data_IF_063875837882
#
_entry.id   IF_063875837882
#
_cell.length_a   1.000
_cell.length_b   1.000
_cell.length_c   1.000
_cell.angle_alpha   90.00
_cell.angle_beta   90.00
_cell.angle_gamma   90.00
#
_symmetry.space_group_name_H-M   'P 1'
#
loop_
_entity.id
_entity.type
_entity.pdbx_description
1 polymer ?
#
# COMPACT_ATOMS: atom_id res chain seq x y z
N UNK A 1 30.82 26.38 -73.32
CA UNK A 1 30.21 25.44 -72.57
C UNK A 1 31.11 24.76 -71.28
N UNK A 2 30.75 24.78 -70.18
CA UNK A 2 30.23 24.05 -68.63
C UNK A 2 30.93 23.30 -68.10
N UNK A 3 31.49 23.88 -67.09
CA UNK A 3 32.46 22.96 -65.75
C UNK A 3 31.44 21.72 -65.51
N UNK A 4 32.43 20.64 -64.86
CA UNK A 4 31.47 20.11 -63.68
C UNK A 4 32.78 19.27 -63.22
N UNK A 5 33.88 19.05 -62.40
CA UNK A 5 33.22 19.05 -60.82
C UNK A 5 33.19 17.36 -60.86
N UNK A 6 34.46 17.14 -60.20
CA UNK A 6 35.14 15.41 -59.84
C UNK A 6 33.90 15.73 -58.27
N UNK A 7 33.24 14.24 -58.06
CA UNK A 7 32.78 14.36 -56.84
C UNK A 7 32.99 12.19 -56.56
N UNK A 8 34.11 12.41 -55.49
CA UNK A 8 34.05 11.27 -54.94
C UNK A 8 33.22 10.65 -54.19
N UNK A 9 32.51 9.42 -54.50
CA UNK A 9 32.10 8.34 -53.73
C UNK A 9 32.69 7.73 -52.93
N UNK A 10 32.09 8.06 -51.65
CA UNK A 10 32.75 7.51 -50.08
C UNK A 10 31.91 6.50 -50.08
N UNK A 11 32.24 5.15 -49.86
CA UNK A 11 31.62 3.27 -49.39
C UNK A 11 31.45 3.60 -47.98
N UNK A 12 30.46 3.94 -47.02
CA UNK A 12 30.18 3.36 -46.31
C UNK A 12 29.86 2.50 -45.61
N UNK A 13 30.80 1.34 -45.79
CA UNK A 13 30.46 0.04 -44.92
C UNK A 13 29.46 0.16 -43.35
N UNK A 14 27.81 -0.38 -43.98
CA UNK A 14 27.64 -0.19 -42.39
C UNK A 14 27.02 -1.91 -42.37
N UNK A 15 28.05 -2.54 -41.16
CA UNK A 15 28.02 -3.30 -40.34
C UNK A 15 26.91 -3.61 -39.88
N UNK A 16 25.97 -4.95 -39.63
CA UNK A 16 24.42 -4.89 -38.89
C UNK A 16 24.84 -4.95 -37.75
N UNK A 17 25.12 -4.06 -36.80
CA UNK A 17 25.35 -4.47 -34.71
C UNK A 17 23.93 -4.82 -34.95
N UNK A 18 23.73 -6.29 -34.61
CA UNK A 18 22.89 -7.18 -33.59
C UNK A 18 22.87 -6.69 -32.38
N UNK A 19 22.07 -5.44 -32.37
CA UNK A 19 21.70 -5.25 -30.83
C UNK A 19 20.62 -5.79 -30.34
N UNK A 20 20.97 -6.68 -29.26
CA UNK A 20 20.28 -7.42 -28.09
C UNK A 20 21.56 -7.32 -27.20
N UNK A 21 20.79 -6.42 -26.45
CA UNK A 21 20.17 -6.78 -25.13
C UNK A 21 19.42 -5.29 -24.64
N UNK A 22 18.30 -5.30 -24.04
CA UNK A 22 18.31 -5.08 -22.21
C UNK A 22 17.02 -5.21 -22.11
N UNK A 23 16.65 -5.80 -20.69
CA UNK A 23 15.33 -5.29 -20.02
C UNK A 23 14.23 -5.03 -20.30
N UNK A 24 13.66 -6.12 -19.89
CA UNK A 24 12.36 -6.10 -19.51
C UNK A 24 11.89 -4.99 -18.68
N UNK A 25 11.02 -4.15 -19.57
CA UNK A 25 10.57 -2.47 -18.98
C UNK A 25 9.22 -3.08 -17.68
N UNK A 26 9.96 -3.23 -16.70
CA UNK A 26 9.45 -2.87 -15.20
C UNK A 26 9.03 -1.42 -15.02
N UNK A 27 8.06 -1.31 -15.69
CA UNK A 27 7.23 -0.05 -15.46
C UNK A 27 7.17 0.20 -14.19
N UNK A 28 8.21 0.05 -13.17
CA UNK A 28 8.33 0.32 -11.87
C UNK A 28 7.41 1.88 -11.48
N UNK A 29 6.20 2.00 -11.74
CA UNK A 29 5.68 3.21 -11.95
C UNK A 29 5.70 4.00 -10.55
N UNK A 30 6.66 4.97 -10.53
CA UNK A 30 6.84 6.10 -9.65
C UNK A 30 7.13 6.16 -8.06
N UNK A 31 8.29 6.05 -8.00
CA UNK A 31 8.53 7.09 -6.93
C UNK A 31 7.78 8.43 -6.12
N UNK A 32 7.05 8.21 -5.21
CA UNK A 32 6.69 9.43 -4.30
C UNK A 32 6.18 8.63 -3.07
N UNK A 33 6.90 8.76 -1.66
CA UNK A 33 6.06 8.53 -0.24
C UNK A 33 5.02 8.25 0.01
N UNK A 34 4.24 6.78 -0.91
CA UNK A 34 3.28 6.10 -0.64
C UNK A 34 3.18 4.69 0.11
N UNK A 35 4.18 4.32 -0.09
CA UNK A 35 4.50 3.21 0.54
C UNK A 35 4.67 3.60 2.07
N UNK A 36 4.97 4.23 2.47
CA UNK A 36 5.29 4.32 4.55
C UNK A 36 4.12 4.77 4.95
N UNK A 37 3.82 3.58 6.01
CA UNK A 37 2.63 4.21 7.15
C UNK A 37 3.41 4.60 8.29
N UNK A 38 2.77 5.66 8.62
CA UNK A 38 3.33 6.91 9.47
C UNK A 38 5.38 6.96 9.69
N UNK A 39 5.79 6.71 8.16
CA UNK A 39 7.14 6.97 8.16
C UNK A 39 8.02 5.58 8.03
N UNK A 40 7.46 4.27 8.45
CA UNK A 40 7.46 2.94 8.02
C UNK A 40 7.52 2.88 6.83
N UNK A 41 8.52 2.09 6.03
CA UNK A 41 8.55 1.53 4.59
C UNK A 41 8.14 -0.10 4.68
N UNK A 42 6.96 -0.07 3.67
CA UNK A 42 6.24 -1.23 3.15
C UNK A 42 6.16 -1.28 1.53
N UNK A 43 7.16 -0.71 0.94
CA UNK A 43 7.73 -0.96 -0.42
C UNK A 43 8.44 -1.76 -0.83
N UNK A 44 9.09 -2.45 -0.11
CA UNK A 44 9.53 -4.09 -0.70
C UNK A 44 8.84 -5.34 -0.58
N UNK A 45 7.69 -5.01 0.02
CA UNK A 45 6.72 -6.10 0.44
C UNK A 45 5.97 -7.18 -0.61
N UNK A 46 6.06 -6.89 -1.74
CA UNK A 46 4.87 -7.26 -2.62
C UNK A 46 5.70 -7.14 -4.35
N UNK A 47 6.28 -8.34 -4.87
CA UNK A 47 6.06 -8.30 -6.10
C UNK A 47 5.22 -9.14 -7.00
N UNK A 48 5.23 -9.22 -8.43
CA UNK A 48 4.72 -9.99 -8.84
C UNK A 48 4.72 -11.44 -8.62
N UNK A 49 5.53 -12.01 -7.77
CA UNK A 49 5.84 -13.35 -7.46
C UNK A 49 4.66 -13.77 -6.36
N UNK A 50 4.68 -12.64 -5.61
CA UNK A 50 4.45 -12.71 -4.79
C UNK A 50 2.32 -13.15 -4.57
N UNK A 51 2.25 -13.08 -5.86
CA UNK A 51 0.57 -13.26 -5.85
C UNK A 51 0.66 -14.71 -6.45
N UNK A 52 1.71 -15.02 -7.03
CA UNK A 52 1.62 -16.70 -7.50
C UNK A 52 1.06 -17.65 -6.69
N UNK A 53 1.04 -17.94 -5.28
CA UNK A 53 0.38 -18.92 -4.69
C UNK A 53 -0.82 -18.65 -4.48
N UNK A 54 -1.34 -17.79 -4.96
CA UNK A 54 -3.17 -17.74 -4.92
C UNK A 54 -4.13 -18.03 -5.67
N UNK A 55 -3.14 -18.13 -6.81
CA UNK A 55 -3.71 -19.02 -8.26
C UNK A 55 -4.90 -18.03 -8.45
N UNK A 56 -5.27 -17.18 -8.61
CA UNK A 56 -6.32 -16.31 -8.86
C UNK A 56 -6.20 -14.63 -9.60
N UNK A 57 -6.41 -14.46 -10.71
CA UNK A 57 -6.81 -13.27 -11.60
C UNK A 57 -8.20 -12.85 -11.62
N UNK A 58 -8.12 -11.29 -11.85
CA UNK A 58 -9.63 -10.79 -12.17
C UNK A 58 -8.83 -10.02 -13.34
N UNK A 59 -9.30 -10.29 -14.37
CA UNK A 59 -9.35 -9.93 -15.83
C UNK A 59 -10.80 -9.03 -15.94
N UNK A 60 -10.77 -7.70 -16.76
CA UNK A 60 -11.71 -6.72 -17.28
C UNK A 60 -11.88 -6.66 -18.29
N UNK A 61 -13.20 -6.20 -18.66
CA UNK A 61 -13.44 -5.56 -19.69
C UNK A 61 -14.46 -4.56 -19.78
N UNK A 62 -13.98 -3.37 -18.91
CA UNK A 62 -14.59 -2.68 -18.23
C UNK A 62 -16.62 -1.88 -18.82
N UNK A 63 -17.24 -2.26 -17.81
CA UNK A 63 -17.12 -2.49 -16.50
C UNK A 63 -17.32 -3.81 -15.67
N UNK A 64 -16.99 -4.93 -16.91
CA UNK A 64 -17.56 -6.41 -15.96
C UNK A 64 -15.63 -6.88 -15.51
N UNK A 65 -15.56 -7.53 -14.82
CA UNK A 65 -14.78 -8.01 -13.88
C UNK A 65 -15.02 -9.61 -13.80
N UNK A 66 -13.67 -10.22 -14.40
CA UNK A 66 -14.04 -11.83 -14.11
C UNK A 66 -13.18 -12.24 -13.39
N UNK A 67 -13.34 -13.17 -12.53
CA UNK A 67 -12.38 -14.43 -11.48
C UNK A 67 -12.19 -15.01 -12.81
N UNK A 68 -10.54 -15.27 -12.54
CA UNK A 68 -10.63 -16.61 -13.13
C UNK A 68 -9.43 -17.36 -12.11
N UNK A 69 -9.77 -18.90 -11.90
CA UNK A 69 -8.62 -19.51 -11.53
C UNK A 69 -7.47 -20.07 -12.40
N UNK A 70 -6.40 -19.87 -11.77
CA UNK A 70 -4.83 -20.04 -12.60
C UNK A 70 -4.77 -21.48 -12.32
N UNK A 71 -4.33 -22.22 -13.32
CA UNK A 71 -3.92 -23.99 -13.59
C UNK A 71 -2.87 -24.47 -12.55
N UNK A 72 -2.07 -22.71 -12.43
CA UNK A 72 -0.78 -23.76 -11.85
C UNK A 72 -0.31 -22.42 -10.74
N UNK A 73 1.02 -22.21 -10.11
CA UNK A 73 1.69 -21.24 -9.33
C UNK A 73 2.85 -20.48 -11.03
N UNK A 74 2.66 -20.85 -11.95
CA UNK A 74 3.39 -20.02 -13.25
C UNK A 74 2.91 -18.96 -13.32
N UNK A 75 4.46 -18.12 -13.75
CA UNK A 75 3.72 -16.75 -14.63
C UNK A 75 3.36 -17.03 -15.79
N UNK A 76 3.47 -17.46 -16.54
CA UNK A 76 2.82 -17.95 -17.93
C UNK A 76 1.25 -18.71 -17.52
N UNK A 77 0.76 -18.64 -16.66
CA UNK A 77 -0.24 -18.87 -16.24
C UNK A 77 -1.49 -17.30 -15.93
N UNK A 78 -0.36 -16.32 -15.85
CA UNK A 78 -1.29 -15.09 -15.26
C UNK A 78 -1.75 -14.73 -16.65
N UNK A 79 -2.78 -14.02 -16.79
CA UNK A 79 -3.45 -13.29 -17.93
C UNK A 79 -2.65 -11.85 -18.36
N UNK A 80 -2.77 -11.86 -19.14
CA UNK A 80 -1.39 -10.45 -20.02
C UNK A 80 -2.50 -9.44 -19.23
N UNK A 81 -1.50 -8.11 -19.37
CA UNK A 81 -1.92 -7.16 -18.39
C UNK A 81 -1.73 -7.26 -16.88
N UNK A 82 -2.37 -8.25 -16.43
CA UNK A 82 -2.19 -8.47 -15.28
C UNK A 82 -1.19 -7.91 -14.08
N UNK A 83 -1.59 -7.10 -13.08
CA UNK A 83 -0.55 -6.71 -12.10
C UNK A 83 -0.82 -7.40 -10.44
N UNK A 84 0.10 -8.08 -9.74
CA UNK A 84 0.00 -8.21 -8.37
C UNK A 84 -0.27 -7.00 -7.09
N UNK A 85 -1.24 -7.00 -6.76
CA UNK A 85 -1.70 -5.96 -5.71
C UNK A 85 -2.64 -6.14 -5.23
N UNK A 86 -2.71 -5.16 -3.56
CA UNK A 86 -2.77 -5.26 -2.79
C UNK A 86 -4.80 -4.82 -2.83
N UNK A 87 -5.50 -6.15 -2.51
CA UNK A 87 -7.39 -5.87 -2.49
C UNK A 87 -7.46 -4.42 -1.26
N UNK A 88 -7.22 -4.44 0.03
CA UNK A 88 -7.21 -3.67 0.56
C UNK A 88 -6.09 -3.19 0.95
N UNK A 89 -5.52 -1.49 0.39
CA UNK A 89 -4.77 -0.74 0.07
C UNK A 89 -3.94 -0.19 1.02
N UNK A 90 -2.66 -0.14 0.77
CA UNK A 90 -2.01 0.61 1.77
C UNK A 90 -2.21 1.86 2.63
N UNK A 91 -2.71 2.83 1.23
CA UNK A 91 -3.64 4.40 1.67
C UNK A 91 -4.68 4.43 2.65
N UNK A 92 -5.35 2.95 2.97
CA UNK A 92 -6.83 2.72 3.56
C UNK A 92 -5.45 3.10 5.25
N UNK A 93 -4.59 2.10 4.96
CA UNK A 93 -4.01 1.87 6.71
C UNK A 93 -3.17 3.15 6.97
N UNK A 94 -2.42 3.85 6.11
CA UNK A 94 -1.89 5.28 6.27
C UNK A 94 -2.89 6.20 6.45
N UNK A 95 -4.08 6.36 6.00
CA UNK A 95 -5.31 6.99 6.29
C UNK A 95 -5.66 6.89 7.64
N UNK A 96 -6.16 5.86 7.74
CA UNK A 96 -6.53 5.25 9.31
C UNK A 96 -5.83 5.64 10.51
N UNK A 97 -3.92 5.20 10.17
CA UNK A 97 -3.13 5.77 11.33
C UNK A 97 -2.85 6.84 11.65
N UNK A 98 -3.11 7.72 10.51
CA UNK A 98 -3.10 9.41 10.73
C UNK A 98 -4.43 9.87 11.46
N UNK A 99 -5.57 9.62 10.89
CA UNK A 99 -6.98 9.26 11.67
C UNK A 99 -7.09 9.06 12.92
N UNK A 100 -6.77 8.09 13.47
CA UNK A 100 -6.73 8.00 14.38
C UNK A 100 -5.77 8.08 15.54
N UNK A 101 -5.00 8.78 15.09
CA UNK A 101 -3.61 9.44 16.16
C UNK A 101 -2.61 8.42 16.64
N UNK A 102 -2.73 7.32 15.52
CA UNK A 102 -1.78 5.79 15.82
C UNK A 102 -0.04 6.04 15.41
N UNK A 103 -0.03 7.30 14.05
CA UNK A 103 1.21 7.67 14.24
C UNK A 103 2.03 8.20 15.65
N UNK A 104 1.07 9.04 16.35
CA UNK A 104 1.94 9.62 17.53
C UNK A 104 2.07 8.88 18.30
N UNK A 105 1.44 7.91 18.65
CA UNK A 105 2.00 6.59 19.56
C UNK A 105 2.78 6.12 19.32
N UNK A 106 2.99 5.83 18.12
CA UNK A 106 4.60 4.97 17.08
C UNK A 106 5.35 6.15 17.95
N UNK A 107 5.71 7.60 17.53
CA UNK A 107 6.17 8.32 17.36
C UNK A 107 6.71 8.27 19.19
N UNK A 108 5.42 8.47 19.75
CA UNK A 108 6.30 8.36 21.34
C UNK A 108 6.77 7.31 22.02
N UNK A 109 6.06 5.67 21.48
CA UNK A 109 6.89 4.54 21.63
C UNK A 109 8.56 4.68 20.88
N UNK A 110 8.50 5.12 20.31
CA UNK A 110 9.92 5.46 19.64
C UNK A 110 11.03 5.81 20.34
N UNK A 111 10.24 6.87 21.08
CA UNK A 111 11.25 8.20 21.75
C UNK A 111 11.40 7.45 23.16
N UNK A 112 11.00 5.99 23.35
CA UNK A 112 11.12 5.30 24.44
C UNK A 112 11.76 4.32 24.35
N UNK A 113 12.33 4.09 23.09
CA UNK A 113 13.10 2.56 22.51
C UNK A 113 12.46 1.60 21.81
N UNK A 114 11.27 1.60 21.55
CA UNK A 114 10.33 1.12 20.47
C UNK A 114 10.50 1.19 19.29
N UNK A 115 10.87 0.88 18.71
CA UNK A 115 10.81 0.73 17.13
C UNK A 115 9.59 0.32 16.38
N UNK A 116 9.65 1.92 15.83
CA UNK A 116 8.24 2.01 15.12
C UNK A 116 7.84 0.37 13.92
N UNK A 117 9.21 0.56 13.15
CA UNK A 117 9.14 -0.83 11.98
C UNK A 117 8.40 -2.39 12.89
N UNK A 118 9.21 -2.73 13.70
CA UNK A 118 9.05 -3.85 15.00
C UNK A 118 7.62 -3.86 15.40
N UNK A 119 6.75 -2.40 15.54
CA UNK A 119 5.59 -2.19 16.37
C UNK A 119 4.74 -2.44 14.59
N UNK A 120 4.76 -1.88 13.66
CA UNK A 120 4.47 -2.19 12.69
C UNK A 120 4.60 -3.99 11.78
N UNK A 121 5.21 -4.27 12.16
CA UNK A 121 5.38 -5.75 11.55
C UNK A 121 3.98 -6.31 11.26
N UNK A 122 3.31 -7.08 12.24
CA UNK A 122 2.34 -7.71 12.47
C UNK A 122 1.09 -7.01 11.02
N UNK A 123 1.09 -5.20 11.17
CA UNK A 123 0.24 -4.85 10.22
C UNK A 123 1.07 -4.96 8.91
N UNK A 124 2.28 -4.90 8.31
CA UNK A 124 3.29 -5.60 7.25
C UNK A 124 3.12 -6.48 6.77
N UNK A 125 3.27 -7.79 7.71
CA UNK A 125 2.66 -8.93 7.31
C UNK A 125 1.50 -9.27 6.62
N UNK A 126 0.40 -8.60 7.44
CA UNK A 126 -1.28 -8.98 7.03
C UNK A 126 -1.11 -8.33 5.55
N UNK A 127 -1.16 -7.12 5.24
CA UNK A 127 -1.42 -6.49 4.49
C UNK A 127 -0.48 -7.01 3.16
N UNK A 128 1.08 -7.44 3.04
CA UNK A 128 1.44 -8.33 2.48
C UNK A 128 0.83 -9.67 2.31
N UNK A 129 -0.17 -10.71 2.91
CA UNK A 129 -0.16 -11.45 3.00
C UNK A 129 -1.00 -12.08 1.60
N UNK A 130 -0.83 -13.42 1.56
CA UNK A 130 -1.44 -13.71 0.46
C UNK A 130 -2.81 -13.34 0.03
N UNK A 131 -4.12 -13.30 1.50
CA UNK A 131 -5.02 -13.43 1.73
C UNK A 131 -5.47 -11.88 1.25
N UNK A 132 -4.52 -10.74 1.06
CA UNK A 132 -4.85 -9.17 0.60
C UNK A 132 -3.80 -9.44 -1.26
N UNK A 133 -3.59 -10.43 -1.65
CA UNK A 133 -2.67 -10.46 -3.00
C UNK A 133 -3.30 -11.23 -3.72
N UNK A 134 -3.95 -10.34 -4.99
CA UNK A 134 -4.70 -10.77 -6.53
C UNK A 134 -3.98 -10.59 -7.60
N UNK A 135 -3.77 -11.07 -8.73
CA UNK A 135 -3.15 -10.65 -10.00
C UNK A 135 -4.64 -10.13 -10.47
N UNK A 136 -4.31 -8.61 -10.70
CA UNK A 136 -5.49 -7.75 -11.18
C UNK A 136 -5.17 -7.00 -12.36
N UNK A 137 -6.20 -6.59 -13.46
CA UNK A 137 -6.58 -6.16 -14.55
C UNK A 137 -5.26 -4.79 -14.60
N UNK A 138 -4.48 -4.19 -15.22
CA UNK A 138 -4.11 -3.03 -15.00
C UNK A 138 -4.60 -2.04 -15.04
N UNK A 139 -5.77 -2.01 -15.84
CA UNK A 139 -6.70 -0.89 -16.13
C UNK A 139 -7.53 -0.47 -14.60
N UNK A 140 -7.96 -1.95 -13.87
CA UNK A 140 -8.79 -1.97 -12.74
C UNK A 140 -7.75 -1.74 -11.57
N UNK A 141 -6.30 -2.04 -12.10
CA UNK A 141 -5.78 -1.81 -11.02
C UNK A 141 -4.89 -0.42 -10.46
N UNK A 142 -4.82 0.55 -12.02
CA UNK A 142 -4.32 1.88 -11.70
C UNK A 142 -5.63 2.54 -11.20
N UNK A 143 -7.04 2.26 -11.77
CA UNK A 143 -8.31 3.19 -11.43
C UNK A 143 -8.74 3.30 -9.93
N UNK A 144 -7.90 1.92 -9.27
CA UNK A 144 -8.89 1.27 -7.63
C UNK A 144 -8.19 2.36 -6.81
N UNK A 145 -7.20 3.44 -6.90
CA UNK A 145 -6.53 4.37 -6.23
C UNK A 145 -7.29 5.18 -6.12
N UNK A 146 -7.94 5.57 -7.06
CA UNK A 146 -8.53 7.04 -7.13
C UNK A 146 -9.94 6.93 -7.03
N UNK A 147 -10.30 6.15 -6.68
CA UNK A 147 -12.26 5.06 -6.53
C UNK A 147 -11.60 5.44 -4.95
N UNK A 148 -10.73 4.31 -4.39
CA UNK A 148 -10.48 4.11 -2.77
C UNK A 148 -10.15 5.43 -2.46
N UNK A 149 -9.09 6.99 -2.96
CA UNK A 149 -8.81 8.21 -2.83
C UNK A 149 -10.10 8.47 -2.21
N UNK A 150 -10.82 8.79 -3.49
CA UNK A 150 -12.67 9.67 -3.18
C UNK A 150 -13.09 9.08 -2.10
N UNK A 151 -13.66 8.16 -2.18
CA UNK A 151 -14.05 7.24 -1.01
C UNK A 151 -13.72 7.97 0.31
N UNK A 152 -12.58 8.12 0.78
CA UNK A 152 -11.45 8.10 1.57
C UNK A 152 -12.04 9.54 2.27
N UNK A 153 -11.89 10.05 1.12
CA UNK A 153 -12.20 11.74 1.22
C UNK A 153 -13.55 12.52 1.31
N UNK A 154 -14.57 11.22 1.01
CA UNK A 154 -16.34 11.58 1.37
C UNK A 154 -16.77 12.50 -0.11
N UNK A 155 -15.86 12.17 -1.13
CA UNK A 155 -15.73 12.49 -2.57
C UNK A 155 -16.88 11.97 -3.30
N UNK A 156 -17.57 12.08 -4.14
CA UNK A 156 -18.79 11.32 -5.16
C UNK A 156 -18.18 10.61 -6.22
N UNK A 157 -18.06 9.35 -5.90
CA UNK A 157 -17.82 8.22 -7.36
C UNK A 157 -18.39 8.67 -8.79
N UNK A 158 -17.73 8.24 -9.65
CA UNK A 158 -18.11 8.29 -11.14
C UNK A 158 -18.59 7.24 -11.78
N UNK A 159 -19.37 7.13 -12.67
CA UNK A 159 -19.93 6.47 -13.01
C UNK A 159 -19.08 5.68 -14.81
N UNK A 160 -17.61 6.48 -14.94
CA UNK A 160 -16.94 5.80 -15.93
C UNK A 160 -16.89 4.23 -15.55
N UNK A 161 -16.74 3.25 -16.92
CA UNK A 161 -16.56 2.00 -16.91
C UNK A 161 -15.54 1.61 -16.23
N UNK A 162 -14.03 2.24 -16.00
CA UNK A 162 -13.16 1.76 -14.92
C UNK A 162 -13.70 1.69 -13.93
N UNK A 163 -14.14 2.67 -13.67
CA UNK A 163 -14.47 2.76 -12.16
C UNK A 163 -15.67 1.70 -11.64
N UNK A 164 -16.70 1.87 -12.44
CA UNK A 164 -17.80 0.97 -12.14
C UNK A 164 -16.51 -0.53 -12.35
N UNK A 165 -15.88 -0.98 -13.05
CA UNK A 165 -14.93 -1.99 -13.02
C UNK A 165 -14.47 -2.67 -11.78
N UNK A 166 -13.87 -1.40 -10.68
CA UNK A 166 -13.35 -1.22 -9.56
C UNK A 166 -14.24 -1.84 -8.35
N UNK A 167 -15.52 -1.42 -8.59
CA UNK A 167 -16.66 -1.48 -7.73
C UNK A 167 -16.77 -2.98 -7.87
N UNK A 168 -17.37 -3.18 -9.39
CA UNK A 168 -17.59 -4.80 -8.94
C UNK A 168 -16.06 -5.86 -8.90
N UNK A 169 -15.15 -5.24 -9.22
CA UNK A 169 -13.96 -6.17 -8.48
C UNK A 169 -14.20 -5.96 -6.97
N UNK A 170 -14.19 -5.25 -6.08
CA UNK A 170 -14.18 -5.01 -4.70
C UNK A 170 -15.31 -5.80 -4.23
N UNK A 171 -16.07 -6.29 -5.09
CA UNK A 171 -17.66 -6.50 -4.55
C UNK A 171 -17.04 -8.23 -4.64
N UNK A 172 -16.61 -9.06 -5.75
CA UNK A 172 -16.00 -9.66 -6.01
C UNK A 172 -15.55 -10.50 -4.47
N UNK A 173 -14.45 -9.38 -3.63
CA UNK A 173 -13.31 -9.69 -2.97
C UNK A 173 -13.89 -9.25 -1.66
N UNK A 174 -15.25 -9.04 -1.27
CA UNK A 174 -15.30 -7.80 -0.58
C UNK A 174 -14.88 -9.17 0.89
N UNK A 175 -15.82 -9.82 0.66
CA UNK A 175 -15.88 -10.96 2.10
C UNK A 175 -14.64 -11.38 2.94
N UNK A 176 -13.05 -11.61 1.28
CA UNK A 176 -12.01 -11.94 1.97
C UNK A 176 -11.29 -10.16 2.58
N UNK A 177 -11.36 -9.19 1.59
CA UNK A 177 -11.02 -7.44 2.21
C UNK A 177 -11.54 -7.57 3.89
N UNK A 178 -12.64 -7.56 3.78
CA UNK A 178 -13.04 -7.49 5.08
C UNK A 178 -12.18 -8.22 6.58
N UNK A 179 -11.74 -9.37 6.27
CA UNK A 179 -11.23 -10.34 6.90
C UNK A 179 -9.94 -9.62 7.10
N UNK A 180 -9.17 -8.91 6.01
CA UNK A 180 -7.74 -8.60 5.95
C UNK A 180 -7.88 -7.39 6.64
N UNK A 181 -9.03 -6.46 6.59
CA UNK A 181 -9.15 -5.07 7.46
C UNK A 181 -9.17 -5.60 9.01
N UNK A 182 -9.90 -6.27 9.49
CA UNK A 182 -10.32 -6.96 10.60
C UNK A 182 -8.91 -7.20 11.57
N UNK A 183 -8.06 -8.32 10.62
CA UNK A 183 -6.87 -8.27 11.00
C UNK A 183 -5.54 -6.97 11.07
N UNK A 184 -6.23 -6.50 10.77
CA UNK A 184 -5.23 -5.00 10.53
C UNK A 184 -5.60 -4.23 11.62
N UNK A 185 -6.53 -4.04 11.96
CA UNK A 185 -7.32 -3.71 13.50
C UNK A 185 -6.76 -4.82 14.55
N UNK A 186 -6.77 -5.57 14.84
CA UNK A 186 -6.26 -6.44 15.53
C UNK A 186 -5.07 -6.45 15.86
N UNK A 187 -4.10 -6.07 14.65
CA UNK A 187 -2.64 -5.58 14.53
C UNK A 187 -2.59 -4.61 15.26
N UNK A 188 -3.06 -3.14 14.94
CA UNK A 188 -3.73 -1.93 15.28
C UNK A 188 -3.76 -2.07 17.12
N UNK A 189 -4.43 -2.84 17.38
CA UNK A 189 -5.04 -2.89 18.69
C UNK A 189 -3.69 -3.37 19.78
N UNK A 190 -3.01 -4.55 19.00
CA UNK A 190 -1.93 -5.16 19.54
C UNK A 190 -1.26 -3.83 19.95
N UNK A 191 -0.57 -2.90 18.98
CA UNK A 191 0.33 -1.92 18.97
C UNK A 191 -0.02 -1.30 20.22
N UNK A 192 -1.39 -0.97 20.52
CA UNK A 192 -1.88 0.23 21.63
C UNK A 192 -1.93 -0.83 22.66
N UNK A 193 -2.13 -2.00 22.86
CA UNK A 193 -1.61 -2.91 24.54
C UNK A 193 -0.39 -2.83 24.59
N UNK A 194 0.62 -3.13 23.70
CA UNK A 194 2.08 -2.76 24.36
C UNK A 194 2.14 -1.53 24.59
N UNK A 195 1.97 -0.53 23.80
CA UNK A 195 2.51 0.88 24.58
C UNK A 195 1.67 1.44 25.79
N UNK A 196 0.39 0.92 26.21
CA UNK A 196 -0.06 0.91 27.32
C UNK A 196 0.81 0.11 28.36
N UNK A 197 1.07 -1.15 27.98
CA UNK A 197 2.09 -1.54 28.86
C UNK A 197 3.55 -0.87 29.47
N UNK A 198 4.00 -0.66 28.00
CA UNK A 198 5.19 0.47 27.66
C UNK A 198 4.82 1.66 28.65
N UNK A 199 3.80 2.06 29.01
CA UNK A 199 3.30 3.41 29.59
C UNK A 199 3.84 3.14 31.29
N UNK A 200 3.08 1.94 31.56
CA UNK A 200 3.07 1.63 33.20
C UNK A 200 4.45 1.29 33.46
N UNK A 201 5.20 0.41 32.72
CA UNK A 201 6.59 0.39 33.17
C UNK A 201 7.47 1.58 33.38
N UNK A 202 7.28 3.07 32.62
CA UNK A 202 7.73 4.12 32.60
C UNK A 202 8.34 4.45 33.82
N UNK A 203 9.10 5.11 34.30
CA UNK A 203 9.49 5.78 35.77
C UNK A 203 8.81 7.26 35.61
N UNK A 204 8.33 7.21 36.83
CA UNK A 204 7.47 9.09 36.86
C UNK A 204 8.98 10.21 36.69
N UNK A 205 9.95 9.84 36.24
CA UNK A 205 11.12 10.41 36.37
C UNK A 205 11.81 11.05 37.68
N UNK A 206 12.79 11.93 37.85
CA UNK A 206 13.10 12.78 38.88
C UNK A 206 12.82 14.25 38.68
N UNK A 207 12.68 15.23 39.54
CA UNK A 207 12.75 16.68 39.50
C UNK A 207 14.06 17.15 39.31
N UNK A 208 14.77 17.45 38.08
CA UNK A 208 16.05 18.07 38.07
C UNK A 208 16.20 19.54 38.79
N UNK A 209 17.44 19.35 39.25
CA UNK A 209 17.74 20.31 40.18
C UNK A 209 18.21 21.59 39.50
N UNK A 210 18.00 22.11 37.74
CA UNK A 210 17.98 22.70 37.42
C UNK A 210 16.53 23.29 36.59
N UNK A 211 15.46 22.82 36.87
CA UNK A 211 13.88 22.96 36.40
C UNK A 211 13.66 22.64 34.88
N UNK A 212 14.33 21.78 34.19
CA UNK A 212 14.40 21.47 32.95
C UNK A 212 13.72 19.95 33.24
N UNK A 213 12.69 19.53 32.99
CA UNK A 213 11.75 18.22 32.89
C UNK A 213 13.30 17.58 32.38
N UNK A 214 12.82 15.98 33.69
CA UNK A 214 13.77 14.75 33.06
C UNK A 214 13.08 14.44 31.56
N UNK A 215 13.80 13.79 30.88
CA UNK A 215 13.81 13.01 30.03
C UNK A 215 12.69 12.15 29.68
N UNK A 216 12.47 11.42 30.66
CA UNK A 216 11.95 10.35 31.29
C UNK A 216 10.85 10.33 31.70
N UNK A 217 10.58 11.58 32.74
CA UNK A 217 9.18 12.45 32.74
C UNK A 217 8.40 12.76 31.53
N UNK A 218 9.43 13.64 30.67
CA UNK A 218 9.02 13.99 29.54
C UNK A 218 8.62 12.89 28.43
N UNK A 219 8.98 11.93 28.15
CA UNK A 219 8.81 10.78 27.29
C UNK A 219 7.47 10.54 27.80
N UNK A 220 7.42 10.00 29.52
CA UNK A 220 6.25 9.33 29.80
C UNK A 220 4.99 10.28 29.56
N UNK A 221 4.85 11.25 29.82
CA UNK A 221 3.73 12.47 29.45
C UNK A 221 3.83 12.29 28.03
N UNK A 222 4.36 12.32 26.92
CA UNK A 222 4.13 12.36 25.56
C UNK A 222 3.48 10.87 25.23
N UNK A 223 3.76 9.68 25.95
CA UNK A 223 2.98 8.64 25.68
C UNK A 223 2.03 8.65 26.19
N UNK A 224 1.51 9.07 27.24
CA UNK A 224 0.48 9.04 27.92
C UNK A 224 -0.88 10.09 27.03
N UNK A 225 -0.14 11.04 26.39
CA UNK A 225 -1.28 11.99 25.70
C UNK A 225 -1.21 11.81 24.82
N UNK A 226 -0.28 10.58 23.94
CA UNK A 226 -0.18 9.81 22.91
C UNK A 226 -1.34 9.17 23.00
N UNK A 227 -1.33 8.04 24.01
CA UNK A 227 -2.45 7.44 23.70
C UNK A 227 -4.02 8.12 24.22
N UNK A 228 -4.12 8.74 25.22
CA UNK A 228 -5.61 9.69 25.36
C UNK A 228 -5.82 10.15 24.04
N UNK A 229 -5.01 10.84 23.28
CA UNK A 229 -5.81 10.88 21.92
C UNK A 229 -5.46 10.52 21.00
N UNK A 230 -5.19 8.78 20.95
CA UNK A 230 -5.45 8.12 19.97
C UNK A 230 -7.38 7.47 20.11
N UNK A 231 -7.83 8.07 18.83
CA UNK A 231 -8.87 7.12 17.99
C UNK A 231 -9.33 5.81 17.94
N UNK A 232 -9.62 5.09 19.21
CA UNK A 232 -10.45 3.60 18.93
C UNK A 232 -11.37 3.71 18.09
N UNK A 233 -12.20 4.81 17.55
CA UNK A 233 -12.98 4.38 16.87
C UNK A 233 -12.65 4.45 15.16
N UNK A 234 -11.66 4.92 14.89
CA UNK A 234 -11.10 4.97 13.60
C UNK A 234 -10.70 3.83 13.42
N UNK A 235 -11.10 2.88 12.13
CA UNK A 235 -10.84 1.79 12.26
C UNK A 235 -10.35 1.21 10.64
N UNK A 236 -9.51 0.38 10.53
CA UNK A 236 -9.41 0.05 8.69
C UNK A 236 -10.71 -0.85 9.03
N UNK A 237 -11.28 -1.55 9.28
CA UNK A 237 -12.76 -1.48 8.80
C UNK A 237 -13.74 -1.33 8.64
N UNK A 238 -13.97 0.15 9.30
CA UNK A 238 -14.93 1.33 9.39
C UNK A 238 -14.43 1.66 8.13
N UNK A 239 -13.63 2.24 7.85
CA UNK A 239 -12.54 3.09 6.63
C UNK A 239 -12.97 2.11 5.27
N UNK A 240 -12.75 0.78 5.59
CA UNK A 240 -12.85 -0.20 4.00
C UNK A 240 -14.21 -0.54 4.04
N UNK A 241 -15.41 -0.97 5.06
CA UNK A 241 -16.50 -0.80 4.68
C UNK A 241 -17.26 0.60 3.90
N UNK A 242 -16.80 1.72 4.14
CA UNK A 242 -17.62 2.83 3.83
C UNK A 242 -16.76 3.03 2.37
N UNK A 243 -15.52 2.92 2.22
CA UNK A 243 -15.18 2.10 0.77
C UNK A 243 -16.08 1.42 -0.39
N UNK A 244 -16.18 -0.29 0.54
CA UNK A 244 -16.98 -0.86 -0.14
C UNK A 244 -18.40 -0.48 -0.59
N UNK A 245 -18.52 0.41 0.22
CA UNK A 245 -20.62 0.61 0.13
C UNK A 245 -20.29 2.15 -1.17
N UNK A 246 -19.73 2.85 -1.32
CA UNK A 246 -19.27 3.59 -1.48
C UNK A 246 -19.08 3.74 -3.14
N UNK A 247 -18.28 2.10 -3.23
CA UNK A 247 -17.54 2.00 -4.42
C UNK A 247 -18.80 2.07 -5.50
N UNK A 248 -18.67 2.24 -6.77
CA UNK A 248 -19.35 2.63 -7.89
C UNK A 248 -19.41 1.25 -8.95
N UNK A 249 -20.83 0.64 -8.40
CA UNK A 249 -21.08 -0.74 -9.41
C UNK A 249 -22.29 -0.56 -10.09
N UNK A 250 -22.04 -1.46 -11.58
CA UNK A 250 -23.27 -1.55 -12.40
C UNK A 250 -24.50 -2.60 -11.93
#
# INVERSE_FOLDING_TARGET
MRWFAILQFIFIAASPVVSVPSSYDTSLHFLDKRDAVCGSDFRSLVDFSSCLPNQVAFTSTPPAVTKEVLPDTESSSVPPDSQCDHTVELQVLDFVAKAAKLCDVLTAMANVGHSKQTLLQPASETISGLQNLNFLDKTVNNNKRVVVQRALKGNKQTSQPKDLAVGNYLALVKADSQKVASSLDANIATIITTAQTVLKGLPDGTTSKTGRKDKAAANKAALSSALEEYDKTKTVTAAWNNILAEAPHS
#
